data_IF_071274400048
#
_entry.id   IF_071274400048
#
_cell.length_a   1.000
_cell.length_b   1.000
_cell.length_c   1.000
_cell.angle_alpha   90.00
_cell.angle_beta   90.00
_cell.angle_gamma   90.00
#
_symmetry.space_group_name_H-M   'P 1'
#
loop_
_entity.id
_entity.type
_entity.pdbx_description
1 polymer ?
#
# COMPACT_ATOMS: atom_id res chain seq x y z
N UNK A 1 -19.29 9.96 -8.64
CA UNK A 1 -18.31 9.13 -9.20
C UNK A 1 -17.66 9.15 -10.84
N UNK A 2 -16.42 9.13 -10.41
CA UNK A 2 -15.21 9.12 -11.59
C UNK A 2 -16.22 7.94 -12.41
N UNK A 3 -16.30 8.30 -13.36
CA UNK A 3 -17.17 7.32 -14.61
C UNK A 3 -16.03 6.49 -15.38
N UNK A 4 -14.77 6.75 -15.18
CA UNK A 4 -13.41 5.69 -15.50
C UNK A 4 -12.48 4.80 -13.95
N UNK A 5 -13.25 5.16 -12.86
CA UNK A 5 -12.93 4.32 -12.16
C UNK A 5 -12.94 2.79 -12.18
N UNK A 6 -11.90 2.26 -11.80
CA UNK A 6 -11.86 0.27 -12.44
C UNK A 6 -10.90 -0.25 -11.31
N UNK A 7 -10.71 0.40 -10.64
CA UNK A 7 -9.92 -0.58 -9.30
C UNK A 7 -9.52 0.38 -8.09
N UNK A 8 -9.95 -0.03 -6.79
CA UNK A 8 -9.46 0.81 -6.07
C UNK A 8 -9.01 -0.47 -4.93
N UNK A 9 -7.95 -0.26 -3.97
CA UNK A 9 -7.09 -0.78 -3.35
C UNK A 9 -6.97 -0.92 -1.73
N UNK A 10 -6.62 -1.01 -0.77
CA UNK A 10 -6.29 -0.47 0.21
C UNK A 10 -4.93 -1.50 1.32
N UNK A 11 -3.63 -0.41 0.88
CA UNK A 11 -2.40 -1.11 1.48
C UNK A 11 -2.16 -0.83 2.86
N UNK A 12 -1.98 -2.53 3.62
CA UNK A 12 -1.59 -1.68 4.95
C UNK A 12 -0.12 -1.89 5.45
N UNK A 13 0.69 -0.22 5.79
CA UNK A 13 2.02 -0.24 5.79
C UNK A 13 1.83 0.25 7.27
N UNK A 14 3.39 0.25 7.43
CA UNK A 14 3.54 0.52 9.17
C UNK A 14 3.29 1.94 9.64
N UNK A 15 2.77 3.04 8.83
CA UNK A 15 2.41 4.63 8.71
C UNK A 15 0.49 4.09 9.18
N UNK A 16 0.30 3.50 8.18
CA UNK A 16 -1.05 3.30 8.05
C UNK A 16 -1.78 2.59 6.87
N UNK A 17 -3.49 2.50 6.71
CA UNK A 17 -3.41 2.06 5.83
C UNK A 17 -3.94 3.05 4.71
N UNK A 18 -3.28 2.82 3.61
CA UNK A 18 -3.63 3.95 2.33
C UNK A 18 -4.64 3.42 1.10
N UNK A 19 -5.53 3.81 0.68
CA UNK A 19 -5.79 4.18 -0.45
C UNK A 19 -5.88 4.72 -1.54
N UNK A 20 -5.41 2.91 -2.70
CA UNK A 20 -5.37 3.66 -4.03
C UNK A 20 -6.36 3.52 -4.58
N UNK A 21 -6.46 4.55 -5.47
CA UNK A 21 -7.85 4.46 -6.49
C UNK A 21 -7.16 4.27 -7.64
N UNK A 22 -7.44 3.89 -9.05
CA UNK A 22 -6.82 3.64 -10.66
C UNK A 22 -8.16 4.23 -11.41
N UNK A 23 -8.28 5.38 -12.14
CA UNK A 23 -9.15 5.62 -13.24
C UNK A 23 -7.93 4.97 -14.45
N UNK A 24 -9.21 4.42 -15.61
CA UNK A 24 -8.72 3.63 -16.67
C UNK A 24 -9.65 4.29 -18.01
N UNK A 25 -9.29 5.03 -19.17
CA UNK A 25 -10.33 5.84 -19.62
C UNK A 25 -9.75 4.65 -21.03
N UNK A 26 -10.95 3.37 -21.56
CA UNK A 26 -10.59 2.66 -22.41
C UNK A 26 -10.48 3.53 -23.90
N UNK A 27 -11.20 4.33 -23.83
CA UNK A 27 -11.16 5.49 -25.27
C UNK A 27 -10.24 6.33 -25.34
N UNK A 28 -9.44 6.81 -24.46
CA UNK A 28 -8.17 7.57 -24.66
C UNK A 28 -7.04 7.27 -24.15
N UNK A 29 -7.27 6.11 -23.19
CA UNK A 29 -5.85 5.52 -22.50
C UNK A 29 -5.29 6.39 -21.60
N UNK A 30 -6.75 7.46 -20.88
CA UNK A 30 -6.67 8.15 -19.75
C UNK A 30 -6.06 6.89 -18.72
N UNK A 31 -4.67 7.66 -17.58
CA UNK A 31 -5.00 6.78 -16.21
C UNK A 31 -4.54 8.00 -15.50
N UNK A 32 -5.40 7.43 -14.54
CA UNK A 32 -5.26 8.55 -13.53
C UNK A 32 -4.73 7.67 -11.88
N UNK A 33 -3.67 8.32 -10.94
CA UNK A 33 -3.86 7.09 -9.68
C UNK A 33 -3.89 8.47 -8.67
N UNK A 34 -4.78 7.78 -7.52
CA UNK A 34 -4.87 8.93 -6.42
C UNK A 34 -4.58 7.51 -4.97
N UNK A 35 -3.66 8.81 -4.22
CA UNK A 35 -3.55 7.75 -2.79
C UNK A 35 -4.07 8.74 -1.88
N UNK A 36 -4.87 7.63 -0.99
CA UNK A 36 -5.68 8.85 -0.10
C UNK A 36 -6.52 10.30 -0.49
N UNK A 37 -6.82 10.12 -1.29
CA UNK A 37 -7.78 11.09 -2.15
C UNK A 37 -7.10 12.18 -3.32
N UNK A 38 -5.27 12.06 -2.87
CA UNK A 38 -4.46 12.75 -3.39
C UNK A 38 -3.85 12.29 -4.93
N UNK A 39 -4.09 13.42 -5.89
CA UNK A 39 -3.81 12.73 -7.15
C UNK A 39 -2.01 12.73 -7.62
N UNK A 40 -1.42 11.87 -7.54
CA UNK A 40 0.06 11.14 -7.79
C UNK A 40 0.18 11.11 -9.20
N UNK A 41 -0.79 11.08 -9.75
CA UNK A 41 -0.36 10.78 -11.32
C UNK A 41 -1.69 11.12 -12.34
N UNK A 42 -1.10 11.57 -13.48
CA UNK A 42 -2.64 12.05 -15.13
C UNK A 42 -2.09 11.84 -15.97
N UNK A 43 -2.54 10.93 -16.83
CA UNK A 43 -1.59 10.87 -17.92
C UNK A 43 -3.32 11.10 -18.98
N UNK A 44 -3.89 12.42 -19.41
CA UNK A 44 -4.80 12.45 -19.85
C UNK A 44 -5.05 11.31 -21.44
N UNK A 45 -4.24 11.35 -22.02
CA UNK A 45 -4.24 10.26 -23.38
C UNK A 45 -2.90 9.51 -23.40
N UNK A 46 -2.98 8.56 -23.70
CA UNK A 46 -2.24 7.47 -24.46
C UNK A 46 -2.93 6.38 -25.04
N UNK A 47 -1.60 6.32 -26.89
CA UNK A 47 -2.24 5.54 -27.49
C UNK A 47 -2.33 3.68 -26.90
N UNK A 48 -1.56 2.83 -26.25
CA UNK A 48 -1.23 1.75 -25.20
C UNK A 48 -1.99 1.65 -24.37
N UNK A 49 -3.22 0.70 -23.88
CA UNK A 49 -4.30 0.54 -23.25
C UNK A 49 -3.43 -0.40 -21.99
N UNK A 50 -2.70 -1.10 -22.75
CA UNK A 50 -2.34 -1.96 -21.59
C UNK A 50 -0.94 -1.34 -21.33
N UNK A 51 -0.19 -2.33 -20.28
CA UNK A 51 0.85 -1.58 -19.57
C UNK A 51 1.21 -0.92 -17.53
N UNK A 52 2.25 -0.35 -17.83
CA UNK A 52 2.42 -0.45 -15.66
C UNK A 52 2.49 1.11 -15.75
N UNK A 53 2.50 1.31 -14.13
CA UNK A 53 2.51 2.42 -14.12
C UNK A 53 3.39 2.36 -12.55
N UNK A 54 4.36 3.33 -12.00
CA UNK A 54 5.07 2.93 -10.81
C UNK A 54 5.01 3.96 -10.14
N UNK A 55 4.91 3.99 -9.28
CA UNK A 55 4.63 5.20 -8.21
C UNK A 55 5.05 4.41 -6.29
N UNK A 56 4.86 5.45 -5.70
CA UNK A 56 4.99 5.32 -4.72
C UNK A 56 4.12 5.79 -3.32
N UNK A 57 3.93 4.75 -2.07
CA UNK A 57 3.01 5.17 -1.29
C UNK A 57 3.81 5.51 0.20
N UNK A 58 4.22 6.29 0.49
CA UNK A 58 5.19 6.16 1.22
C UNK A 58 6.52 5.99 1.87
N UNK A 59 7.16 4.83 1.78
CA UNK A 59 8.26 4.53 1.30
C UNK A 59 7.97 2.94 0.21
N UNK A 60 7.31 2.67 0.56
CA UNK A 60 6.81 1.63 -0.73
C UNK A 60 6.56 1.57 -2.31
N UNK A 61 7.51 1.06 -2.60
CA UNK A 61 7.49 0.88 -4.21
C UNK A 61 6.21 0.23 -4.97
N UNK A 62 5.08 1.19 -5.41
CA UNK A 62 3.57 0.51 -6.24
C UNK A 62 4.05 0.46 -7.66
N UNK A 63 3.41 -0.75 -8.35
CA UNK A 63 3.16 -0.92 -9.50
C UNK A 63 1.90 -1.21 -9.90
N UNK A 64 0.93 -0.64 -10.77
CA UNK A 64 -0.80 -0.61 -11.21
C UNK A 64 -0.05 -1.09 -12.61
N UNK A 65 -0.53 -2.65 -12.78
CA UNK A 65 -0.55 -3.11 -14.35
C UNK A 65 -1.46 -3.28 -15.00
N UNK A 66 -1.92 -3.00 -16.33
CA UNK A 66 -3.55 -3.12 -16.96
C UNK A 66 -2.62 -4.62 -18.35
N UNK A 67 -3.15 -5.44 -17.99
CA UNK A 67 -3.51 -6.58 -18.92
C UNK A 67 -4.00 -7.05 -19.88
N UNK A 68 -4.59 -7.04 -20.99
CA UNK A 68 -5.74 -7.53 -21.83
C UNK A 68 -6.42 -8.63 -21.24
N UNK A 69 -7.53 -9.32 -20.87
CA UNK A 69 -7.98 -10.72 -21.06
C UNK A 69 -8.71 -11.06 -22.19
N UNK A 70 -9.56 -11.91 -21.92
CA UNK A 70 -10.41 -12.21 -23.10
C UNK A 70 -11.82 -11.64 -23.43
N UNK A 71 -12.25 -11.35 -24.53
CA UNK A 71 -13.64 -10.34 -24.31
C UNK A 71 -13.56 -9.24 -24.45
N UNK A 72 -12.39 -8.58 -24.78
CA UNK A 72 -12.15 -7.43 -24.78
C UNK A 72 -11.99 -6.18 -23.59
N UNK A 73 -11.78 -6.90 -22.30
CA UNK A 73 -12.07 -6.07 -21.31
C UNK A 73 -10.30 -6.22 -20.63
N UNK A 74 -10.14 -5.62 -19.81
CA UNK A 74 -8.64 -5.31 -19.10
C UNK A 74 -9.08 -6.09 -17.39
N UNK A 75 -7.65 -6.50 -16.88
CA UNK A 75 -7.33 -6.70 -15.91
C UNK A 75 -6.26 -5.60 -15.03
N UNK A 76 -6.89 -5.36 -13.72
CA UNK A 76 -6.12 -4.32 -13.18
C UNK A 76 -5.43 -4.79 -11.41
N UNK A 77 -4.16 -4.97 -11.73
CA UNK A 77 -3.13 -5.28 -10.83
C UNK A 77 -2.50 -4.75 -9.47
N UNK A 78 -2.39 -4.74 -8.67
CA UNK A 78 -1.55 -4.03 -8.04
C UNK A 78 -0.48 -4.40 -7.10
N UNK A 79 0.89 -4.43 -7.55
CA UNK A 79 2.08 -5.07 -6.75
C UNK A 79 2.44 -3.81 -5.52
N UNK A 80 2.81 -4.31 -4.68
CA UNK A 80 3.60 -3.55 -3.54
C UNK A 80 5.23 -4.24 -2.69
N UNK A 81 6.19 -3.07 -3.35
CA UNK A 81 7.91 -3.84 -2.85
C UNK A 81 7.77 -5.01 -4.13
N UNK A 82 7.43 -5.55 -5.05
CA UNK A 82 7.68 -6.56 -6.28
C UNK A 82 6.81 -7.40 -5.63
N UNK A 83 5.70 -7.52 -5.26
CA UNK A 83 4.97 -8.46 -4.72
C UNK A 83 3.56 -8.32 -5.06
N UNK A 84 2.77 -9.04 -5.75
CA UNK A 84 1.26 -9.20 -5.83
C UNK A 84 0.39 -8.86 -4.21
N UNK A 85 -0.32 -7.53 -4.17
CA UNK A 85 -1.09 -7.17 -3.01
C UNK A 85 -1.29 -8.09 -2.02
N UNK A 86 -1.87 -9.17 -2.26
CA UNK A 86 -2.22 -10.42 -1.10
C UNK A 86 -2.00 -10.91 -0.74
N UNK A 87 -0.23 -11.80 -1.39
CA UNK A 87 1.08 -11.81 -0.99
C UNK A 87 1.76 -10.42 -0.09
N UNK A 88 1.49 -9.29 -0.49
CA UNK A 88 2.05 -8.53 0.53
C UNK A 88 1.78 -8.42 1.57
N UNK A 89 0.44 -8.56 2.04
CA UNK A 89 -0.23 -8.44 3.26
C UNK A 89 -0.19 -9.53 4.00
N UNK A 90 -0.08 -11.10 2.90
CA UNK A 90 0.61 -11.94 4.18
C UNK A 90 1.74 -12.06 4.51
N UNK A 91 2.80 -11.11 3.92
CA UNK A 91 3.97 -11.12 4.51
C UNK A 91 4.01 -10.44 5.31
N UNK A 92 3.21 -8.96 5.23
CA UNK A 92 2.85 -7.80 6.03
C UNK A 92 2.92 -8.33 7.46
N UNK A 93 1.39 -9.25 7.80
CA UNK A 93 1.18 -9.79 9.05
C UNK A 93 1.93 -10.30 9.74
N UNK A 94 3.10 -11.49 9.08
CA UNK A 94 4.48 -11.75 9.47
C UNK A 94 5.28 -11.18 10.28
N UNK A 95 5.44 -10.03 9.35
CA UNK A 95 6.53 -8.91 9.70
C UNK A 95 6.60 -7.80 10.49
N UNK A 96 5.17 -7.78 10.59
CA UNK A 96 4.39 -6.35 11.49
C UNK A 96 3.60 -6.99 12.67
N UNK A 97 4.13 -6.48 14.19
CA UNK A 97 3.07 -6.62 14.78
C UNK A 97 2.47 -5.34 15.12
N UNK A 98 1.01 -5.82 15.45
CA UNK A 98 -0.37 -4.44 15.60
C UNK A 98 -0.76 -4.66 16.87
N UNK A 99 -0.82 -3.78 17.84
CA UNK A 99 -2.03 -3.65 18.61
C UNK A 99 -2.33 -2.22 18.71
N UNK A 100 -3.76 -2.16 19.55
CA UNK A 100 -4.29 -0.93 19.93
C UNK A 100 -4.06 -1.01 21.50
N UNK A 101 -3.60 0.14 21.97
CA UNK A 101 -3.58 0.38 23.78
C UNK A 101 -3.80 1.64 23.70
N UNK A 102 -4.66 1.88 24.87
CA UNK A 102 -5.69 3.33 25.79
C UNK A 102 -4.06 3.94 26.80
N UNK A 103 -3.42 4.61 25.86
CA UNK A 103 -2.70 5.67 26.62
C UNK A 103 -3.08 6.79 27.07
N UNK A 104 -3.30 6.55 28.00
CA UNK A 104 -4.08 7.70 28.66
C UNK A 104 -5.32 8.04 28.64
N UNK A 105 -6.53 6.68 28.37
CA UNK A 105 -7.71 6.80 27.96
C UNK A 105 -7.91 7.21 26.52
N UNK A 106 -7.20 7.06 25.54
CA UNK A 106 -6.97 7.22 23.99
C UNK A 106 -6.90 6.24 23.62
N UNK A 107 -7.37 5.59 22.59
CA UNK A 107 -7.16 4.09 21.84
C UNK A 107 -5.78 4.81 20.73
N UNK A 108 -4.23 4.16 20.94
CA UNK A 108 -3.71 4.25 20.40
C UNK A 108 -3.14 3.03 19.54
N UNK A 109 -2.79 3.03 18.44
CA UNK A 109 -1.98 2.80 17.29
C UNK A 109 -0.84 2.22 17.73
N UNK A 110 -0.13 0.85 17.52
CA UNK A 110 1.01 1.00 17.97
C UNK A 110 1.52 -0.20 17.41
N UNK A 111 2.59 -0.25 15.79
CA UNK A 111 3.07 -1.30 15.06
C UNK A 111 5.06 -1.53 15.71
N UNK A 112 5.05 -2.39 15.74
CA UNK A 112 6.29 -3.11 15.50
C UNK A 112 6.81 -3.83 14.23
N UNK A 113 7.47 -3.30 13.66
CA UNK A 113 8.57 -3.76 12.66
C UNK A 113 9.08 -5.22 13.00
N UNK A 114 9.07 -6.61 13.20
CA UNK A 114 9.94 -7.34 13.87
C UNK A 114 11.39 -7.37 13.28
N UNK A 115 11.55 -7.14 12.00
CA UNK A 115 12.79 -6.83 11.26
C UNK A 115 13.82 -5.75 11.65
N UNK A 116 13.26 -4.53 11.71
CA UNK A 116 14.18 -3.44 11.84
C UNK A 116 13.85 -3.24 13.72
N UNK A 117 12.97 -3.85 13.94
CA UNK A 117 12.41 -3.24 15.71
C UNK A 117 12.18 -1.73 15.77
N UNK A 118 11.76 -1.38 14.40
CA UNK A 118 11.05 0.06 14.24
C UNK A 118 9.73 0.46 14.47
N UNK A 119 9.45 1.06 15.49
CA UNK A 119 8.05 1.26 16.60
C UNK A 119 7.59 2.63 15.71
N UNK A 120 6.06 1.97 15.35
CA UNK A 120 5.26 3.53 15.28
C UNK A 120 3.97 3.43 15.72
N UNK A 121 3.85 4.68 16.03
CA UNK A 121 2.64 4.94 16.90
C UNK A 121 1.47 6.52 16.61
N UNK A 122 0.30 5.34 16.13
CA UNK A 122 -0.29 6.32 15.28
C UNK A 122 0.04 6.81 13.96
N UNK A 123 0.58 6.07 13.48
CA UNK A 123 0.85 6.05 11.90
C UNK A 123 2.63 6.56 11.78
N UNK A 124 2.86 7.45 13.00
CA UNK A 124 4.75 8.23 13.11
C UNK A 124 5.35 7.59 13.89
N UNK A 125 6.77 7.22 12.75
CA UNK A 125 7.87 6.19 13.50
C UNK A 125 8.39 7.09 15.17
N UNK A 126 8.61 6.22 15.82
CA UNK A 126 9.08 6.72 17.09
C UNK A 126 10.31 6.48 17.31
N UNK A 127 11.47 7.45 18.32
CA UNK A 127 12.86 6.86 18.70
C UNK A 127 12.71 5.73 19.42
N UNK A 128 13.00 5.01 19.31
CA UNK A 128 13.44 3.24 20.44
C UNK A 128 14.45 3.45 20.78
N UNK A 129 14.51 2.74 22.01
CA UNK A 129 16.18 2.07 22.38
C UNK A 129 16.02 0.28 22.59
N UNK A 130 16.49 -0.32 21.83
CA UNK A 130 16.59 -1.71 21.43
C UNK A 130 17.51 -2.10 22.92
N UNK A 131 17.74 -2.96 23.80
CA UNK A 131 18.12 -3.75 24.31
C UNK A 131 17.84 -5.08 24.37
N UNK A 132 18.54 -6.02 23.77
CA UNK A 132 18.81 -7.35 23.61
C UNK A 132 19.38 -8.07 24.89
N UNK A 133 18.33 -8.62 25.51
CA UNK A 133 18.78 -9.51 26.71
C UNK A 133 18.89 -10.89 26.46
N UNK A 134 19.80 -11.78 27.42
CA UNK A 134 20.00 -13.34 27.14
C UNK A 134 19.30 -13.21 28.54
N UNK A 135 17.86 -14.22 28.32
CA UNK A 135 17.65 -14.84 29.36
C UNK A 135 18.28 -16.08 29.64
N UNK A 136 18.68 -16.32 30.49
CA UNK A 136 19.55 -17.65 31.41
C UNK A 136 18.63 -18.52 31.70
N UNK A 137 18.08 -20.19 30.80
CA UNK A 137 17.29 -21.04 31.25
C UNK A 137 18.23 -21.39 32.17
N UNK A 138 17.82 -21.14 33.76
CA UNK A 138 18.35 -22.11 34.91
C UNK A 138 17.91 -23.87 34.91
#
# INVERSE_FOLDING_TARGET
>A
MAADLVAVWDIALSDGVHKVEFEHGTTTGKRVIRVDGEEIYRADWMFKLVGREHFTVSKAKCTVSIDAVSGFAYEYTLEVNGKPLQKFQENQSKIMRTWVAYVTGTPTRIVLEKDTLDVWVNGKKVETTVRIVVDRLF
#
